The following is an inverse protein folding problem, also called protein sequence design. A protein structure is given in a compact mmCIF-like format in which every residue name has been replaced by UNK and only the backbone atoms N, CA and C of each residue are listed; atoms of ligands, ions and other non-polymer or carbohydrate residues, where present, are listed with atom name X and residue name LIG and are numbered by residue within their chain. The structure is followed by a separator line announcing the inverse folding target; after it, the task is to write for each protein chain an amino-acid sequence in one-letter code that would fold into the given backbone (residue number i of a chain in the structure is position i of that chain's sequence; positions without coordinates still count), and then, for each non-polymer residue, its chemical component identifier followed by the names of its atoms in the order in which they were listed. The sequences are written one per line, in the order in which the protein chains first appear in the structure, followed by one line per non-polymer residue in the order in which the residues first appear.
data_IF_188138196774
#
_entry.id   IF_188138196774
#
_cell.length_a   1.000
_cell.length_b   1.000
_cell.length_c   1.000
_cell.angle_alpha   90.00
_cell.angle_beta   90.00
_cell.angle_gamma   90.00
#
_symmetry.space_group_name_H-M   'P 1'
#
loop_
_entity.id
_entity.type
_entity.pdbx_description
1 polymer ?
#
# COMPACT_ATOMS: atom_id res chain seq x y z
N UNK A 1 20.18 26.18 -12.49
CA UNK A 1 19.63 26.45 -10.91
C UNK A 1 20.23 24.96 -10.46
N UNK A 2 21.53 25.11 -9.83
CA UNK A 2 21.62 24.37 -9.05
C UNK A 2 21.23 24.05 -7.60
N UNK A 3 20.68 22.87 -7.39
CA UNK A 3 19.77 22.50 -5.72
C UNK A 3 21.11 22.76 -4.92
N UNK A 4 20.96 23.64 -3.77
CA UNK A 4 21.80 23.69 -2.77
C UNK A 4 21.54 22.29 -1.44
N UNK A 5 22.63 21.72 -1.32
CA UNK A 5 22.06 20.38 0.06
C UNK A 5 22.17 21.09 1.49
N UNK A 6 21.00 21.14 2.20
CA UNK A 6 20.98 22.03 3.34
C UNK A 6 20.82 21.00 4.51
N UNK A 7 21.38 19.67 4.12
CA UNK A 7 21.74 18.75 5.11
C UNK A 7 22.91 18.07 4.97
N UNK A 8 24.13 17.71 6.10
CA UNK A 8 25.07 17.01 6.22
C UNK A 8 24.57 15.38 5.26
N UNK A 9 23.72 15.15 6.18
CA UNK A 9 22.95 13.53 5.60
C UNK A 9 21.84 13.90 4.81
N UNK A 10 21.17 12.44 4.32
CA UNK A 10 19.92 12.60 4.20
C UNK A 10 19.36 12.17 5.53
N UNK A 11 18.14 13.12 5.86
CA UNK A 11 17.26 12.69 6.94
C UNK A 11 16.29 11.48 6.25
N UNK A 12 16.73 10.35 6.64
CA UNK A 12 15.61 9.01 6.58
C UNK A 12 14.92 8.90 7.47
N UNK A 13 13.40 9.05 7.01
CA UNK A 13 12.11 8.20 7.55
C UNK A 13 12.31 6.59 7.97
N UNK A 14 12.97 6.58 9.00
CA UNK A 14 13.49 4.43 9.47
C UNK A 14 12.11 3.61 9.76
N UNK A 15 11.18 5.35 10.50
CA UNK A 15 10.48 3.86 11.25
C UNK A 15 8.69 3.41 10.20
N UNK A 16 9.22 3.12 9.06
CA UNK A 16 7.78 3.16 8.12
C UNK A 16 7.62 1.31 8.18
N UNK A 17 6.59 1.23 9.03
CA UNK A 17 6.00 -0.26 9.77
C UNK A 17 4.94 -0.83 8.10
N UNK A 18 5.28 -1.78 7.48
CA UNK A 18 4.19 -2.38 6.79
C UNK A 18 3.50 -3.58 7.30
N UNK A 19 3.78 -3.46 8.70
CA UNK A 19 2.95 -4.46 9.61
C UNK A 19 0.92 -4.19 8.71
N UNK A 20 0.61 -5.55 9.17
CA UNK A 20 -1.09 -5.63 8.96
C UNK A 20 -1.48 -4.58 9.85
N UNK A 21 -1.99 -3.68 9.35
CA UNK A 21 -2.99 -2.96 10.45
C UNK A 21 -4.77 -3.13 9.65
N UNK A 22 -5.52 -2.58 11.02
CA UNK A 22 -6.75 -2.90 11.17
C UNK A 22 -7.57 -1.75 10.49
N UNK A 23 -8.50 -1.69 9.63
CA UNK A 23 -9.62 -0.04 9.76
C UNK A 23 -9.88 -0.16 10.16
N UNK A 24 -10.46 -0.89 11.39
CA UNK A 24 -11.15 -0.01 12.59
C UNK A 24 -10.27 -0.60 13.82
N UNK A 25 -9.56 1.02 14.49
CA UNK A 25 -8.78 0.65 16.11
C UNK A 25 -9.79 1.20 17.04
N UNK A 26 -10.05 0.36 17.95
CA UNK A 26 -10.68 1.29 19.47
C UNK A 26 -11.76 2.23 18.77
N UNK A 27 -12.66 1.76 18.13
CA UNK A 27 -13.86 2.41 17.61
C UNK A 27 -13.48 3.81 16.52
N UNK A 28 -12.01 4.13 16.46
CA UNK A 28 -11.52 5.33 15.16
C UNK A 28 -11.63 3.74 13.88
N UNK A 29 -11.75 4.94 13.19
CA UNK A 29 -12.06 4.60 11.43
C UNK A 29 -10.91 4.81 11.01
N UNK A 30 -10.05 4.17 10.51
CA UNK A 30 -8.28 4.34 10.25
C UNK A 30 -8.14 4.04 8.65
N UNK A 31 -7.65 5.59 8.00
CA UNK A 31 -7.27 5.78 6.56
C UNK A 31 -6.11 6.10 6.50
N UNK A 32 -5.68 6.02 4.82
CA UNK A 32 -4.82 5.98 4.22
C UNK A 32 -3.54 4.78 5.23
N UNK A 33 -2.05 5.39 5.52
CA UNK A 33 -1.25 4.28 6.00
C UNK A 33 -1.57 4.17 7.08
N UNK A 34 -2.29 4.55 8.12
CA UNK A 34 -2.91 4.09 9.40
C UNK A 34 -3.39 2.89 8.96
N UNK A 35 -4.52 2.93 7.84
CA UNK A 35 -5.35 1.34 7.98
C UNK A 35 -4.53 0.68 6.73
N UNK A 36 -3.31 0.76 6.47
CA UNK A 36 -2.14 -0.32 6.00
C UNK A 36 -1.74 0.61 4.93
N UNK A 37 0.00 0.22 5.13
CA UNK A 37 1.08 0.59 4.26
C UNK A 37 1.22 0.13 3.05
N UNK A 38 0.83 0.75 1.56
CA UNK A 38 1.23 0.13 0.09
C UNK A 38 2.33 0.67 -0.01
N UNK A 39 3.03 -0.60 -0.44
CA UNK A 39 4.04 -0.63 -1.27
C UNK A 39 4.18 0.37 -2.67
N UNK A 40 5.67 1.08 -3.19
CA UNK A 40 5.57 2.42 -3.92
C UNK A 40 5.05 1.47 -5.04
N UNK A 41 5.71 0.37 -5.71
CA UNK A 41 5.34 -0.41 -6.06
C UNK A 41 3.68 -0.88 -6.90
N UNK A 42 3.19 -0.79 -5.93
CA UNK A 42 1.96 -1.41 -5.98
C UNK A 42 0.86 -0.03 -5.85
N UNK A 43 1.18 1.17 -6.04
CA UNK A 43 0.43 2.53 -6.19
C UNK A 43 0.67 3.26 -5.19
N UNK A 44 0.11 4.62 -4.38
CA UNK A 44 0.07 5.54 -3.84
C UNK A 44 -0.06 6.08 -2.18
N UNK A 45 0.23 5.84 -1.63
CA UNK A 45 -0.36 5.91 -0.32
C UNK A 45 -1.36 6.87 -0.16
N UNK A 46 -1.41 8.23 -0.96
CA UNK A 46 -2.22 9.25 -0.93
C UNK A 46 -3.33 8.88 -1.22
N UNK A 47 -3.38 7.96 -2.77
CA UNK A 47 -4.89 7.88 -3.09
C UNK A 47 -5.71 6.83 -2.66
N UNK A 48 -5.24 5.77 -1.53
CA UNK A 48 -5.87 5.06 -0.97
C UNK A 48 -6.32 5.93 0.44
N UNK A 49 -5.80 7.21 0.81
CA UNK A 49 -5.88 8.38 1.56
C UNK A 49 -7.54 9.11 1.01
N UNK A 50 -7.21 9.35 0.00
CA UNK A 50 -8.34 10.08 -0.36
C UNK A 50 -9.26 9.27 -0.80
N UNK A 51 -9.72 7.40 -1.29
CA UNK A 51 -10.66 6.52 -1.44
C UNK A 51 -10.87 6.41 -0.65
N UNK A 52 -9.89 6.12 1.08
CA UNK A 52 -10.82 6.04 2.02
C UNK A 52 -12.11 6.93 2.60
N UNK A 53 -11.18 8.08 2.84
CA UNK A 53 -12.14 9.23 2.95
C UNK A 53 -13.53 8.97 2.31
N UNK A 54 -13.26 9.11 1.13
CA UNK A 54 -14.68 8.73 0.51
C UNK A 54 -15.44 7.67 0.66
N UNK A 55 -14.96 6.48 1.46
CA UNK A 55 -15.93 5.27 1.70
C UNK A 55 -16.35 5.54 3.04
N UNK A 56 -15.17 5.95 4.08
CA UNK A 56 -15.78 6.34 5.32
C UNK A 56 -16.89 7.67 5.45
N UNK A 57 -16.69 8.56 4.97
CA UNK A 57 -17.38 9.40 5.01
C UNK A 57 -19.11 9.63 4.91
N UNK A 58 -19.27 8.96 3.54
CA UNK A 58 -20.82 8.29 3.68
C UNK A 58 -21.56 7.58 4.66
N UNK A 59 -20.22 6.70 5.54
CA UNK A 59 -20.72 5.80 6.54
C UNK A 59 -21.02 6.88 8.12
N UNK A 60 -19.94 7.81 7.78
CA UNK A 60 -19.85 8.53 9.24
C UNK A 60 -21.09 9.29 9.49
N UNK A 61 -21.70 9.88 8.00
CA UNK A 61 -23.14 10.93 7.82
C UNK A 61 -23.97 10.29 8.07
N UNK A 62 -24.47 8.91 7.98
CA UNK A 62 -25.42 7.96 8.55
C UNK A 62 -25.41 7.94 9.80
N UNK A 63 -23.87 7.56 10.02
CA UNK A 63 -23.88 7.33 11.75
C UNK A 63 -24.39 8.71 12.70
N UNK A 64 -23.83 9.83 12.32
CA UNK A 64 -23.74 11.29 13.13
C UNK A 64 -25.78 11.44 12.93
N UNK A 65 -26.32 10.56 11.70
CA UNK A 65 -27.67 11.05 12.01
C UNK A 65 -28.39 9.88 12.68
N UNK A 66 -27.82 8.91 13.49
CA UNK A 66 -28.37 8.06 13.96
C UNK A 66 -29.40 6.88 13.20
N UNK A 67 -29.03 6.81 12.00
CA UNK A 67 -29.36 5.81 10.75
C UNK A 67 -28.53 4.63 11.11
N UNK A 68 -27.75 4.52 11.83
CA UNK A 68 -26.45 3.96 11.72
C UNK A 68 -25.77 3.59 13.33
N UNK A 69 -25.76 2.62 13.65
CA UNK A 69 -25.55 2.38 15.19
C UNK A 69 -23.81 2.02 14.68
N UNK A 70 -23.28 2.39 16.21
CA UNK A 70 -21.30 2.40 15.93
C UNK A 70 -21.42 0.46 15.71
N UNK A 71 -21.48 -0.46 15.74
CA UNK A 71 -20.95 -1.55 15.30
C UNK A 71 -21.53 -1.78 13.96
N UNK A 72 -22.71 -1.44 13.67
CA UNK A 72 -22.99 -1.55 12.07
C UNK A 72 -22.17 -0.39 11.53
N UNK A 73 -21.32 0.58 12.07
CA UNK A 73 -20.85 1.58 11.02
C UNK A 73 -19.55 0.96 10.74
N UNK A 74 -18.95 0.41 11.98
CA UNK A 74 -17.36 -0.48 12.00
C UNK A 74 -17.20 -1.59 11.34
N UNK A 75 -18.60 -2.26 11.32
CA UNK A 75 -18.53 -3.50 10.07
C UNK A 75 -18.49 -3.33 8.93
N UNK A 76 -19.93 -2.23 8.53
CA UNK A 76 -19.60 -1.91 7.25
C UNK A 76 -18.45 -1.35 6.54
N UNK A 77 -17.76 -0.22 7.28
CA UNK A 77 -16.49 0.06 6.85
C UNK A 77 -15.16 -0.88 6.56
N UNK A 78 -15.20 -1.46 7.42
CA UNK A 78 -14.15 -3.05 7.51
C UNK A 78 -14.39 -3.35 6.31
N UNK A 79 -15.55 -3.93 6.27
CA UNK A 79 -15.69 -4.38 5.00
C UNK A 79 -15.32 -4.33 3.47
N UNK A 80 -16.13 -2.64 3.35
CA UNK A 80 -15.87 -2.00 2.20
C UNK A 80 -14.49 -1.66 1.85
N UNK A 81 -13.43 -1.59 3.46
CA UNK A 81 -12.32 -1.21 3.21
C UNK A 81 -11.51 -2.37 2.65
N UNK A 82 -11.87 -3.59 3.23
CA UNK A 82 -11.13 -5.01 2.54
C UNK A 82 -11.31 -5.34 1.51
N UNK A 83 -12.89 -4.78 0.34
CA UNK A 83 -12.92 -5.44 -0.55
C UNK A 83 -12.00 -4.60 -1.58
N UNK A 84 -12.14 -2.82 -1.34
CA UNK A 84 -11.48 -1.89 -1.87
C UNK A 84 -9.72 -2.37 -2.04
N UNK A 85 -9.36 -2.90 -0.96
CA UNK A 85 -8.02 -2.44 -0.39
C UNK A 85 -7.12 -3.57 -0.25
N UNK A 86 -7.64 -4.34 0.22
CA UNK A 86 -7.38 -5.70 0.78
C UNK A 86 -6.03 -6.57 0.02
N UNK A 87 -6.64 -7.21 -1.26
CA UNK A 87 -6.01 -7.16 -2.58
C UNK A 87 -4.57 -6.86 -2.75
N UNK A 88 -4.57 -5.11 -3.06
CA UNK A 88 -3.06 -4.52 -3.12
C UNK A 88 -2.39 -4.24 -2.06
N UNK A 89 -2.76 -4.50 -0.90
CA UNK A 89 -2.08 -4.75 0.53
C UNK A 89 -1.53 -6.30 0.69
N UNK A 90 -2.42 -7.22 -0.11
CA UNK A 90 -1.71 -8.38 -0.03
C UNK A 90 -0.69 -8.32 -0.45
N UNK A 91 -1.01 -7.75 -2.20
CA UNK A 91 0.12 -8.60 -3.22
C UNK A 91 1.52 -7.51 -2.51
N UNK A 92 0.76 -6.25 -2.30
CA UNK A 92 2.09 -5.29 -1.87
C UNK A 92 3.42 -5.71 -1.31
N UNK A 93 2.32 -6.48 -0.01
CA UNK A 93 3.11 -7.33 1.31
C UNK A 93 4.02 -8.34 0.57
N UNK A 94 3.53 -9.33 -0.26
CA UNK A 94 4.33 -10.25 -0.54
C UNK A 94 5.55 -9.86 -2.01
N UNK A 95 5.43 -8.94 -2.07
CA UNK A 95 6.45 -8.65 -3.13
C UNK A 95 7.46 -7.26 -2.42
N UNK A 96 6.77 -7.18 -1.30
CA UNK A 96 8.04 -6.27 0.07
C UNK A 96 9.02 -7.85 0.43
N UNK A 97 8.07 -8.83 0.71
CA UNK A 97 8.74 -10.40 1.88
C UNK A 97 9.13 -10.65 0.45
N UNK A 98 9.42 -10.57 -0.77
CA UNK A 98 10.30 -10.95 -2.06
C UNK A 98 11.29 -10.15 -2.02
N UNK A 99 11.31 -8.80 -1.80
CA UNK A 99 12.72 -7.90 -1.84
C UNK A 99 13.24 -7.44 -0.95
N UNK A 100 12.64 -7.75 0.78
CA UNK A 100 13.32 -7.82 1.85
C UNK A 100 14.30 -9.22 2.22
N UNK A 101 14.17 -9.95 1.90
CA UNK A 101 14.72 -11.36 2.02
C UNK A 101 15.96 -11.31 1.05
N UNK A 102 17.29 -11.15 1.07
CA UNK A 102 18.20 -11.57 0.86
C UNK A 102 18.60 -13.15 -0.22
N UNK A 103 18.00 -13.66 0.76
CA UNK A 103 18.07 -15.15 -0.26
C UNK A 103 17.12 -15.36 -1.19
N UNK A 104 16.03 -14.58 -0.66
CA UNK A 104 14.29 -15.05 -1.69
C UNK A 104 14.60 -13.98 -2.82
N UNK A 105 15.71 -12.97 -3.24
CA UNK A 105 16.12 -11.80 -4.09
C UNK A 105 17.23 -12.36 -4.89
N UNK A 106 17.60 -13.36 -4.19
CA UNK A 106 18.81 -14.08 -5.05
C UNK A 106 18.99 -14.97 -5.75
N UNK A 107 17.93 -15.80 -5.14
CA UNK A 107 17.41 -17.11 -5.90
C UNK A 107 16.15 -16.99 -7.06
N UNK A 108 15.39 -15.19 -6.77
CA UNK A 108 14.69 -14.95 -7.52
C UNK A 108 15.37 -14.75 -8.90
N UNK A 109 16.35 -13.78 -8.96
CA UNK A 109 17.60 -13.82 -9.57
C UNK A 109 17.99 -14.64 -10.05
N UNK A 110 18.51 -15.63 -9.19
CA UNK A 110 19.34 -16.62 -10.07
C UNK A 110 18.61 -17.72 -10.73
N UNK A 111 17.29 -18.06 -10.27
CA UNK A 111 15.91 -18.84 -10.98
C UNK A 111 15.65 -18.32 -13.10
N UNK A 112 15.74 -16.32 -12.25
CA UNK A 112 15.07 -15.61 -13.64
C UNK A 112 16.56 -15.78 -14.59
N UNK A 113 17.61 -15.89 -14.01
CA UNK A 113 19.08 -16.45 -14.76
C UNK A 113 18.82 -17.52 -15.97
N UNK A 114 18.25 -18.92 -15.05
CA UNK A 114 17.95 -19.66 -16.20
C UNK A 114 16.44 -19.53 -16.99
N UNK A 115 15.73 -18.65 -16.96
CA UNK A 115 14.81 -18.55 -17.78
C UNK A 115 14.55 -16.97 -18.76
N UNK A 116 15.57 -16.91 -19.81
CA UNK A 116 15.58 -15.91 -20.47
C UNK A 116 14.61 -15.50 -20.89
N UNK A 117 13.73 -16.11 -21.10
CA UNK A 117 12.38 -15.63 -22.27
C UNK A 117 12.03 -14.93 -21.12
N UNK A 118 11.62 -15.38 -19.80
CA UNK A 118 10.60 -14.41 -18.60
C UNK A 118 11.36 -13.30 -18.61
N UNK A 119 12.74 -13.19 -18.49
CA UNK A 119 13.86 -11.78 -18.38
C UNK A 119 13.61 -10.97 -19.50
N UNK A 120 13.32 -11.42 -20.82
CA UNK A 120 13.05 -10.43 -21.95
C UNK A 120 11.68 -10.17 -22.11
N UNK A 121 10.81 -10.71 -21.73
CA UNK A 121 9.28 -10.42 -21.19
C UNK A 121 9.30 -9.60 -19.67
N UNK A 122 9.72 -9.44 -19.20
CA UNK A 122 9.51 -8.31 -18.04
C UNK A 122 10.56 -7.15 -18.64
N UNK A 123 11.50 -7.44 -19.18
CA UNK A 123 12.48 -6.08 -19.55
C UNK A 123 11.21 -5.27 -21.05
N UNK A 124 11.00 -5.98 -22.16
CA UNK A 124 10.08 -5.33 -22.70
C UNK A 124 8.65 -5.06 -21.91
N UNK A 125 7.75 -5.48 -20.87
CA UNK A 125 7.01 -4.35 -20.24
C UNK A 125 7.62 -3.64 -19.64
N UNK A 126 8.62 -3.31 -18.79
CA UNK A 126 9.30 -2.18 -18.12
C UNK A 126 10.37 -1.42 -18.76
N UNK A 127 10.53 -1.30 -19.71
CA UNK A 127 11.00 -0.40 -20.77
C UNK A 127 9.98 -0.13 -21.45
N UNK A 128 9.41 0.92 -21.22
CA UNK A 128 8.45 1.91 -21.93
C UNK A 128 9.04 2.38 -23.26
N UNK A 129 7.98 2.32 -24.38
CA UNK A 129 8.55 3.10 -25.50
C UNK A 129 9.87 3.51 -25.77
N UNK A 130 10.80 4.08 -26.11
CA UNK A 130 11.73 5.32 -26.25
C UNK A 130 10.74 6.17 -27.19
N UNK A 131 10.50 7.39 -26.78
CA UNK A 131 9.52 8.38 -27.50
C UNK A 131 11.15 9.04 -28.39
#
# INVERSE_FOLDING_TARGET
RHAERLYPQPEVINEISFAPKQPVEQHLLMLGDAAGLITPLCGNGMAMALHGAALAAPLADQFLRGQLTRPALEAAYAQVWHRTFGARLRVGRAVQRLFGGPVLSELVVGGLRHWPAAVRALMRQTHGAAF
#
